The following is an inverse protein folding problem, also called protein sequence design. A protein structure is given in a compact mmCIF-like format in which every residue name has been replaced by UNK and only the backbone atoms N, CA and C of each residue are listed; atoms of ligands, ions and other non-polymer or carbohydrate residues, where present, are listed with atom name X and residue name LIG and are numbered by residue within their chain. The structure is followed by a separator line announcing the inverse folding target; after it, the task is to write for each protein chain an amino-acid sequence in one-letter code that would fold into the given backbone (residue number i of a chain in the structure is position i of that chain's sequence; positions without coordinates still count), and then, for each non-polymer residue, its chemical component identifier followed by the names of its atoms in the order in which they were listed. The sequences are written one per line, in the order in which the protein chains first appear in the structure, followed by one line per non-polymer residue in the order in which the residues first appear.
data_IF_258826811223
#
_entry.id   IF_258826811223
#
_cell.length_a   1.000
_cell.length_b   1.000
_cell.length_c   1.000
_cell.angle_alpha   90.00
_cell.angle_beta   90.00
_cell.angle_gamma   90.00
#
_symmetry.space_group_name_H-M   'P 1'
#
loop_
_entity.id
_entity.type
_entity.pdbx_description
1 polymer ?
#
# COMPACT_ATOMS: atom_id res chain seq x y z
N UNK A 1 -14.19 7.73 -11.80
CA UNK A 1 -14.14 6.22 -11.65
C UNK A 1 -14.90 5.63 -10.71
N UNK A 2 -16.05 4.81 -11.21
CA UNK A 2 -17.18 3.94 -10.54
C UNK A 2 -16.86 2.94 -9.72
N UNK A 3 -15.71 2.53 -10.04
CA UNK A 3 -14.70 1.44 -9.15
C UNK A 3 -13.97 2.50 -7.96
N UNK A 4 -13.51 3.33 -7.60
CA UNK A 4 -13.25 4.07 -6.64
C UNK A 4 -14.38 4.22 -5.92
N UNK A 5 -15.45 5.00 -6.42
CA UNK A 5 -16.52 5.68 -5.41
C UNK A 5 -16.91 4.08 -4.79
N UNK A 6 -17.67 3.36 -5.74
CA UNK A 6 -18.08 1.89 -4.86
C UNK A 6 -17.40 1.54 -3.73
N UNK A 7 -15.80 1.58 -4.16
CA UNK A 7 -14.46 1.23 -2.97
C UNK A 7 -14.89 2.40 -1.90
N UNK A 8 -14.80 3.41 -1.95
CA UNK A 8 -14.53 4.43 -1.24
C UNK A 8 -16.21 4.48 -0.30
N UNK A 9 -17.33 3.77 -0.59
CA UNK A 9 -18.33 3.76 0.16
C UNK A 9 -17.98 2.52 0.67
N UNK A 10 -17.60 1.47 0.71
CA UNK A 10 -17.38 0.63 1.27
C UNK A 10 -16.92 0.45 2.29
N UNK A 11 -15.72 1.07 2.16
CA UNK A 11 -15.16 2.24 3.47
C UNK A 11 -15.30 2.36 4.87
N UNK A 12 -16.40 3.69 4.24
CA UNK A 12 -17.25 4.33 4.79
C UNK A 12 -17.95 3.73 5.70
N UNK A 13 -18.65 2.48 4.97
CA UNK A 13 -19.56 1.88 5.84
C UNK A 13 -18.63 0.62 6.19
N UNK A 14 -18.05 0.18 6.01
CA UNK A 14 -17.11 -0.51 7.47
C UNK A 14 -17.05 0.49 8.33
N UNK A 15 -16.15 1.87 8.50
CA UNK A 15 -16.14 2.70 9.49
C UNK A 15 -17.18 3.02 9.96
N UNK A 16 -18.37 3.22 9.33
CA UNK A 16 -19.97 3.28 10.10
C UNK A 16 -20.70 2.10 11.39
N UNK A 17 -19.64 0.86 10.83
CA UNK A 17 -20.68 -0.47 11.74
C UNK A 17 -19.30 -0.55 12.50
N UNK A 18 -18.51 0.11 13.14
CA UNK A 18 -17.33 -0.28 14.11
C UNK A 18 -16.03 -0.65 13.66
N UNK A 19 -15.78 -1.42 12.26
CA UNK A 19 -14.49 -1.79 11.58
C UNK A 19 -13.82 -0.64 11.49
N UNK A 20 -12.65 -0.52 11.77
CA UNK A 20 -11.34 0.16 11.66
C UNK A 20 -10.51 -0.19 10.35
N UNK A 21 -10.92 0.34 9.18
CA UNK A 21 -10.28 0.41 7.84
C UNK A 21 -9.01 0.78 7.88
N UNK A 22 -8.07 -0.27 7.48
CA UNK A 22 -6.84 0.74 6.77
C UNK A 22 -6.45 0.22 5.32
N UNK A 23 -6.08 1.34 4.41
CA UNK A 23 -6.21 1.22 3.42
C UNK A 23 -4.50 1.40 3.13
N UNK A 24 -3.98 0.46 2.25
CA UNK A 24 -2.67 0.58 1.73
C UNK A 24 -2.93 0.41 0.01
N UNK A 25 -2.04 1.13 -0.56
CA UNK A 25 -2.36 1.32 -2.48
C UNK A 25 -1.54 1.04 -2.79
N UNK A 26 -1.67 0.63 -4.34
CA UNK A 26 -0.54 0.17 -4.96
C UNK A 26 -0.61 1.64 -6.14
N UNK A 27 -0.02 1.69 -7.18
CA UNK A 27 0.05 2.73 -8.05
C UNK A 27 1.02 2.42 -9.49
N UNK A 28 1.38 0.85 -9.57
CA UNK A 28 2.46 0.27 -10.56
C UNK A 28 1.77 1.20 -11.86
N UNK A 29 0.94 1.14 -12.64
CA UNK A 29 0.33 1.55 -13.74
C UNK A 29 0.66 3.63 -14.03
N UNK A 30 0.37 3.61 -12.81
CA UNK A 30 0.21 5.45 -12.81
C UNK A 30 1.56 5.66 -12.84
N UNK A 31 3.01 5.21 -11.92
CA UNK A 31 3.75 4.95 -12.01
C UNK A 31 4.66 4.92 -13.43
N UNK A 32 4.26 4.24 -14.29
CA UNK A 32 4.95 3.87 -15.61
C UNK A 32 4.34 4.68 -16.27
N UNK A 33 3.13 5.35 -16.56
CA UNK A 33 2.88 6.21 -17.43
C UNK A 33 3.32 7.28 -16.90
N UNK A 34 3.63 7.77 -15.82
CA UNK A 34 4.54 9.09 -15.36
C UNK A 34 6.05 8.70 -15.70
N UNK A 35 6.96 7.92 -15.65
CA UNK A 35 8.22 7.58 -16.23
C UNK A 35 7.97 7.90 -17.65
N UNK A 36 6.94 7.04 -18.16
CA UNK A 36 6.94 7.27 -20.18
C UNK A 36 7.22 8.48 -20.43
N UNK A 37 6.19 9.48 -19.75
CA UNK A 37 6.07 10.74 -19.92
C UNK A 37 7.21 11.77 -19.74
N UNK A 38 8.16 11.12 -18.86
CA UNK A 38 9.65 11.90 -18.31
C UNK A 38 10.71 10.71 -19.20
N UNK A 39 10.24 10.24 -20.28
CA UNK A 39 11.30 9.53 -20.92
C UNK A 39 12.73 8.86 -19.67
N UNK A 40 12.13 8.37 -18.57
CA UNK A 40 13.05 7.24 -17.98
C UNK A 40 12.44 6.20 -18.18
N UNK A 41 13.53 5.28 -18.26
CA UNK A 41 13.36 4.31 -18.44
C UNK A 41 13.16 3.05 -16.97
N UNK A 42 12.11 2.15 -17.23
CA UNK A 42 11.76 1.00 -16.29
C UNK A 42 12.00 -0.35 -16.24
N UNK A 43 12.95 -0.80 -15.27
CA UNK A 43 12.93 -2.17 -15.10
C UNK A 43 12.06 -2.92 -13.93
N UNK A 44 12.07 -3.97 -13.86
CA UNK A 44 11.83 -4.97 -13.21
C UNK A 44 12.31 -5.90 -13.05
N UNK A 45 12.88 -6.38 -11.47
CA UNK A 45 13.14 -7.77 -11.07
C UNK A 45 12.38 -8.35 -10.14
N UNK A 46 12.31 -9.44 -10.38
CA UNK A 46 11.42 -10.60 -9.28
C UNK A 46 10.40 -9.66 -9.23
N UNK A 47 9.36 -9.50 -10.01
CA UNK A 47 8.60 -8.58 -9.99
C UNK A 47 8.31 -6.98 -8.89
N UNK A 48 9.64 -6.70 -8.80
CA UNK A 48 9.99 -5.32 -8.15
C UNK A 48 10.45 -4.15 -9.06
N UNK A 49 9.98 -2.98 -8.91
CA UNK A 49 10.56 -2.00 -10.08
C UNK A 49 11.95 -1.35 -9.28
N UNK A 50 13.15 -1.72 -10.40
CA UNK A 50 14.34 -1.08 -10.08
C UNK A 50 14.25 0.01 -10.04
N UNK A 51 14.79 0.74 -8.87
CA UNK A 51 14.84 2.25 -8.13
C UNK A 51 15.88 3.24 -8.03
N UNK A 52 16.25 3.69 -8.94
CA UNK A 52 17.70 4.59 -8.87
C UNK A 52 16.97 6.07 -8.37
N UNK A 53 17.96 7.20 -8.29
CA UNK A 53 17.53 8.27 -7.29
C UNK A 53 16.41 9.01 -8.41
N UNK A 54 16.08 9.36 -10.01
CA UNK A 54 14.96 10.13 -10.73
C UNK A 54 14.31 9.10 -10.16
N UNK A 55 13.61 7.81 -10.34
CA UNK A 55 13.06 6.91 -10.58
C UNK A 55 12.14 7.29 -9.06
N UNK A 56 13.03 7.54 -7.53
CA UNK A 56 12.56 7.06 -6.20
C UNK A 56 11.48 8.30 -6.79
N UNK A 57 11.84 9.67 -7.01
CA UNK A 57 11.07 11.25 -6.93
C UNK A 57 9.74 10.83 -7.64
N UNK A 58 9.85 10.44 -9.13
CA UNK A 58 8.80 10.27 -9.80
C UNK A 58 7.97 9.06 -9.08
N UNK A 59 8.15 7.86 -8.17
CA UNK A 59 7.97 7.02 -7.41
C UNK A 59 7.19 7.54 -6.16
N UNK A 60 7.66 8.70 -5.41
CA UNK A 60 7.05 9.62 -4.11
C UNK A 60 5.77 10.47 -4.79
N UNK A 61 6.03 11.50 -5.77
CA UNK A 61 5.40 12.02 -6.55
C UNK A 61 4.00 11.21 -6.74
N UNK A 62 3.77 9.98 -7.72
CA UNK A 62 2.70 9.45 -7.68
C UNK A 62 1.87 8.74 -6.58
N UNK A 63 3.07 8.21 -6.07
CA UNK A 63 2.53 7.55 -4.65
C UNK A 63 1.63 8.28 -4.11
N UNK A 64 2.41 9.25 -3.15
CA UNK A 64 2.10 10.07 -1.96
C UNK A 64 1.07 11.19 -2.40
N UNK A 65 1.10 11.88 -3.78
CA UNK A 65 0.69 13.29 -4.06
C UNK A 65 -0.60 12.77 -5.14
N UNK A 66 -0.54 12.02 -6.21
CA UNK A 66 -1.67 11.54 -6.61
C UNK A 66 -2.55 10.45 -6.50
N UNK A 67 -1.97 9.29 -6.54
CA UNK A 67 -2.99 7.87 -5.73
C UNK A 67 -3.22 8.20 -4.94
N UNK A 68 -2.85 8.05 -3.66
CA UNK A 68 -3.12 8.68 -2.22
C UNK A 68 -3.95 9.72 -2.10
N UNK A 69 -4.32 11.08 -2.97
CA UNK A 69 -4.54 11.66 -2.69
C UNK A 69 -6.50 11.82 -3.67
N UNK A 70 -6.75 10.67 -4.21
CA UNK A 70 -7.44 10.50 -5.03
C UNK A 70 -8.19 9.34 -3.99
N UNK A 71 -7.81 8.68 -3.61
CA UNK A 71 -8.40 7.72 -2.71
C UNK A 71 -9.01 8.65 -1.64
N UNK A 72 -7.90 9.18 -0.60
CA UNK A 72 -8.29 9.89 0.18
C UNK A 72 -9.74 11.40 0.08
N UNK A 73 -9.75 11.64 -1.49
CA UNK A 73 -10.84 12.87 -1.70
C UNK A 73 -11.92 11.52 -1.95
N UNK A 74 -11.65 10.96 -2.68
CA UNK A 74 -12.64 9.55 -2.95
C UNK A 74 -13.98 8.98 -1.99
N UNK A 75 -12.78 9.20 -0.44
CA UNK A 75 -13.61 8.47 0.92
C UNK A 75 -14.31 9.81 1.31
N UNK A 76 -13.34 10.71 1.78
CA UNK A 76 -14.04 12.11 1.88
C UNK A 76 -15.72 12.45 1.27
N UNK A 77 -15.40 12.41 -0.25
CA UNK A 77 -16.83 12.85 -0.78
C UNK A 77 -17.47 11.90 -0.55
N UNK A 78 -17.71 10.43 -0.13
CA UNK A 78 -18.53 9.87 0.56
C UNK A 78 -18.69 9.98 2.09
N UNK A 79 -18.51 10.59 2.36
CA UNK A 79 -19.20 11.10 3.99
C UNK A 79 -17.36 10.63 5.22
N UNK A 80 -16.73 9.94 4.56
CA UNK A 80 -15.65 9.41 5.60
C UNK A 80 -15.00 10.36 6.11
N UNK A 81 -13.96 10.62 6.48
CA UNK A 81 -12.88 11.25 7.16
C UNK A 81 -11.14 10.55 7.13
N UNK A 82 -10.91 10.37 5.71
CA UNK A 82 -9.75 9.84 5.46
C UNK A 82 -8.50 10.78 5.37
N UNK A 83 -7.15 9.88 6.21
CA UNK A 83 -5.86 11.14 5.83
C UNK A 83 -5.08 9.96 5.18
N UNK A 84 -4.24 10.72 4.43
CA UNK A 84 -3.42 10.36 3.95
C UNK A 84 -2.08 9.92 4.05
N UNK A 85 -1.17 9.10 4.07
CA UNK A 85 0.22 9.11 4.68
C UNK A 85 0.57 8.22 3.80
N UNK A 86 2.19 8.32 3.80
CA UNK A 86 3.28 7.66 3.76
C UNK A 86 4.12 6.72 5.02
N UNK A 87 4.66 5.47 4.71
CA UNK A 87 5.07 5.09 5.98
C UNK A 87 6.47 5.89 6.26
N UNK A 88 6.56 6.98 5.47
CA UNK A 88 7.84 8.32 5.92
C UNK A 88 6.98 8.95 7.30
N UNK A 89 5.65 9.02 7.03
CA UNK A 89 4.97 10.14 8.05
C UNK A 89 5.03 9.40 9.64
N UNK A 90 5.23 10.04 10.79
CA UNK A 90 5.81 9.42 11.56
C UNK A 90 6.69 8.19 12.06
N UNK A 91 7.68 8.20 10.84
CA UNK A 91 8.57 7.23 11.06
C UNK A 91 7.43 5.49 11.17
N UNK A 92 6.22 5.44 10.40
CA UNK A 92 5.90 4.38 10.26
C UNK A 92 6.03 3.11 9.75
N UNK A 93 7.02 3.16 8.85
CA UNK A 93 7.67 2.33 8.65
C UNK A 93 9.30 2.50 8.24
N UNK A 94 9.78 2.14 9.15
CA UNK A 94 11.11 2.04 8.92
C UNK A 94 11.72 0.52 8.29
N UNK A 95 12.24 0.76 7.11
CA UNK A 95 12.90 -0.13 6.46
C UNK A 95 14.62 -0.31 5.71
N UNK A 96 15.22 -1.57 5.79
CA UNK A 96 16.33 -2.22 5.34
C UNK A 96 16.11 -2.05 3.66
N UNK A 97 17.43 -1.50 3.17
CA UNK A 97 17.71 -1.75 1.66
C UNK A 97 17.20 -3.25 1.08
N UNK A 98 16.49 -3.64 0.18
CA UNK A 98 16.68 -4.80 -0.16
C UNK A 98 17.92 -4.89 -0.95
N UNK A 99 17.67 -5.80 -2.11
CA UNK A 99 18.45 -6.36 -2.56
C UNK A 99 19.35 -5.06 -3.45
N UNK A 100 20.76 -4.84 -3.58
CA UNK A 100 21.88 -3.94 -4.02
C UNK A 100 21.22 -3.29 -5.82
N UNK A 101 21.00 -4.62 -6.49
CA UNK A 101 20.77 -4.50 -8.09
C UNK A 101 19.30 -3.68 -7.92
N UNK A 102 18.27 -3.92 -7.33
CA UNK A 102 17.47 -3.15 -7.17
C UNK A 102 16.96 -1.48 -6.72
N UNK A 103 17.84 -1.55 -6.03
CA UNK A 103 18.80 0.20 -5.80
C UNK A 103 17.55 0.85 -4.54
N UNK A 104 16.86 2.03 -4.60
CA UNK A 104 16.23 2.51 -3.43
C UNK A 104 14.88 1.69 -3.27
N UNK A 105 14.99 0.14 -3.11
CA UNK A 105 13.67 -0.61 -2.99
C UNK A 105 13.78 -0.97 -1.66
N UNK A 106 12.75 -1.17 -0.70
CA UNK A 106 12.99 -1.37 0.71
C UNK A 106 11.96 -2.34 1.17
N UNK A 107 13.18 -3.44 2.39
CA UNK A 107 11.79 -4.10 2.59
C UNK A 107 11.84 -3.51 4.19
N UNK A 108 10.30 -3.76 4.65
CA UNK A 108 9.85 -3.47 6.21
C UNK A 108 10.11 -3.96 7.23
N UNK A 109 11.46 -3.32 8.00
CA UNK A 109 11.90 -3.74 9.31
C UNK A 109 11.35 -3.69 10.74
N UNK A 110 11.09 -2.58 10.91
CA UNK A 110 10.00 -1.97 11.93
C UNK A 110 8.46 -1.79 11.14
N UNK A 111 7.42 -1.77 11.95
CA UNK A 111 6.48 -0.70 11.51
C UNK A 111 5.75 0.12 12.61
N UNK A 112 6.03 0.92 13.09
CA UNK A 112 5.13 2.22 14.14
C UNK A 112 3.56 2.41 14.00
N UNK A 113 2.89 1.74 14.80
CA UNK A 113 1.57 1.89 14.04
C UNK A 113 0.86 3.26 14.75
N UNK A 114 1.37 3.38 16.13
CA UNK A 114 1.34 4.79 17.02
C UNK A 114 0.32 5.73 15.92
N UNK A 115 0.34 6.48 14.75
CA UNK A 115 0.17 7.63 14.28
C UNK A 115 -1.39 6.54 13.82
N UNK A 116 -1.56 5.29 13.36
CA UNK A 116 -2.45 4.61 12.55
C UNK A 116 -3.63 4.64 14.07
N UNK A 117 -3.31 4.56 15.10
CA UNK A 117 -4.13 4.17 16.27
C UNK A 117 -4.97 5.74 16.75
N UNK A 118 -3.65 6.82 17.09
CA UNK A 118 -4.23 7.76 16.94
C UNK A 118 -5.44 8.51 15.77
N UNK A 119 -4.82 8.20 14.82
CA UNK A 119 -6.46 8.42 13.48
C UNK A 119 -7.69 7.57 13.79
N UNK A 120 -7.46 6.16 14.27
CA UNK A 120 -8.53 5.90 14.53
C UNK A 120 -9.21 6.18 15.99
N UNK A 121 -8.91 7.25 16.82
CA UNK A 121 -8.90 7.57 18.04
C UNK A 121 -10.29 8.36 17.89
N UNK A 122 -9.78 9.37 16.38
CA UNK A 122 -10.62 10.51 16.35
C UNK A 122 -11.10 10.04 15.41
N UNK A 123 -11.38 9.10 14.62
CA UNK A 123 -12.46 8.34 13.67
C UNK A 123 -12.20 8.75 11.99
N UNK A 124 -10.87 9.02 12.50
CA UNK A 124 -10.17 8.81 10.57
C UNK A 124 -9.67 7.49 10.07
N UNK A 125 -9.52 7.46 9.24
CA UNK A 125 -9.16 6.21 8.01
C UNK A 125 -7.84 6.63 7.42
N UNK A 126 -7.05 5.83 7.64
CA UNK A 126 -5.63 5.67 7.31
C UNK A 126 -5.65 4.93 5.94
N UNK A 127 -5.29 5.96 5.07
CA UNK A 127 -4.76 5.98 3.55
C UNK A 127 -3.21 5.53 3.47
N UNK A 128 -2.20 4.87 2.76
CA UNK A 128 -1.05 4.63 3.13
C UNK A 128 -0.41 4.41 1.83
N UNK A 129 0.71 5.30 1.77
CA UNK A 129 1.66 4.72 0.36
C UNK A 129 2.42 3.91 0.75
N UNK A 130 3.08 2.89 -0.12
CA UNK A 130 4.58 2.06 0.61
C UNK A 130 5.22 2.62 -0.14
N UNK A 131 5.71 3.73 0.31
CA UNK A 131 6.88 4.04 0.83
C UNK A 131 7.22 4.07 2.38
N UNK A 132 8.61 3.95 2.76
CA UNK A 132 9.49 3.87 3.90
C UNK A 132 10.52 4.43 4.06
N UNK A 133 11.54 4.83 4.99
CA UNK A 133 12.58 5.13 4.99
C UNK A 133 13.67 4.37 5.69
N UNK A 134 14.99 4.66 5.24
CA UNK A 134 16.11 3.76 5.58
C UNK A 134 16.48 4.65 7.20
N UNK A 135 17.18 3.86 7.74
CA UNK A 135 18.33 4.69 8.77
C UNK A 135 18.67 6.14 9.10
N UNK A 136 19.04 6.24 7.71
CA UNK A 136 19.97 7.40 7.50
C UNK A 136 18.76 8.10 6.61
N UNK A 137 17.53 8.13 6.71
CA UNK A 137 16.49 8.88 6.03
C UNK A 137 16.38 9.16 4.49
N UNK A 138 16.46 8.07 3.80
CA UNK A 138 16.52 7.72 2.28
C UNK A 138 15.20 7.55 1.82
N UNK A 139 14.58 7.93 1.10
CA UNK A 139 13.36 7.14 1.19
C UNK A 139 13.44 5.99 -0.27
N UNK A 140 12.63 5.08 0.30
CA UNK A 140 12.75 3.72 -0.02
C UNK A 140 11.15 3.22 -0.87
N UNK A 141 11.09 2.93 -1.97
CA UNK A 141 10.22 1.96 -2.68
C UNK A 141 9.80 0.35 -1.87
N UNK A 142 8.67 0.10 -1.66
CA UNK A 142 8.29 -0.78 -0.58
C UNK A 142 7.08 -1.90 -2.06
N UNK A 143 7.03 -2.86 -2.42
CA UNK A 143 5.82 -3.16 -2.74
C UNK A 143 4.69 -3.56 -1.86
N UNK A 144 3.48 -2.91 -2.57
CA UNK A 144 2.49 -3.06 -1.63
C UNK A 144 2.05 -4.23 -1.20
N UNK A 145 2.13 -5.45 -1.29
CA UNK A 145 1.44 -6.44 -0.48
C UNK A 145 2.81 -6.62 0.60
N UNK A 146 3.73 -6.38 0.48
CA UNK A 146 5.05 -6.53 1.38
C UNK A 146 4.32 -5.73 2.73
N UNK A 147 3.67 -4.18 2.43
CA UNK A 147 3.74 -3.19 3.14
C UNK A 147 2.40 -3.63 4.01
N UNK A 148 1.33 -3.92 3.06
CA UNK A 148 0.01 -4.70 3.55
C UNK A 148 0.43 -5.46 4.67
N UNK A 149 1.03 -6.45 4.17
CA UNK A 149 1.09 -7.82 5.22
C UNK A 149 1.99 -6.98 6.69
N UNK A 150 3.06 -6.33 6.42
CA UNK A 150 3.73 -5.80 7.38
C UNK A 150 2.90 -4.61 7.99
N UNK A 151 1.85 -3.66 8.09
CA UNK A 151 1.02 -2.74 8.69
C UNK A 151 0.00 -3.84 9.70
N UNK A 152 -0.70 -4.88 8.69
CA UNK A 152 -1.42 -5.75 8.89
C UNK A 152 -1.04 -6.90 10.43
N UNK A 153 0.72 -6.93 10.35
CA UNK A 153 1.12 -7.88 11.88
C UNK A 153 1.11 -7.08 13.09
N UNK A 154 1.77 -5.22 12.22
CA UNK A 154 2.04 -4.40 13.51
C UNK A 154 0.37 -3.88 14.46
N UNK A 155 -0.44 -3.86 13.22
CA UNK A 155 -1.55 -3.61 13.94
C UNK A 155 -2.36 -4.54 14.93
N UNK A 156 -2.14 -6.30 14.64
CA UNK A 156 -2.38 -7.14 14.99
C UNK A 156 -3.96 -6.99 14.20
N UNK A 157 -3.98 -7.03 12.72
CA UNK A 157 -5.28 -6.95 12.11
C UNK A 157 -6.28 -8.34 12.31
N UNK A 158 -7.54 -8.21 12.38
CA UNK A 158 -8.43 -9.75 12.42
C UNK A 158 -8.33 -9.92 10.83
N UNK A 159 -8.25 -9.05 9.85
CA UNK A 159 -8.31 -9.64 8.82
C UNK A 159 -7.19 -9.01 7.44
N UNK A 160 -7.08 -9.86 6.46
CA UNK A 160 -5.88 -8.58 5.63
C UNK A 160 -6.91 -8.91 4.27
N UNK A 161 -7.23 -7.60 3.89
CA UNK A 161 -8.11 -8.14 2.36
C UNK A 161 -6.82 -7.53 1.08
N UNK A 162 -6.77 -8.64 0.31
CA UNK A 162 -5.69 -8.33 -0.69
C UNK A 162 -7.15 -8.25 -2.23
N UNK A 163 -7.09 -6.91 -2.70
CA UNK A 163 -7.94 -6.19 -3.99
C UNK A 163 -7.34 -6.66 -4.90
N UNK A 164 -7.73 -7.57 -6.01
CA UNK A 164 -6.39 -7.82 -7.17
C UNK A 164 -7.78 -7.35 -8.50
N UNK A 165 -6.92 -7.06 -9.31
CA UNK A 165 -7.79 -7.05 -11.13
C UNK A 165 -7.70 -8.86 -11.73
N UNK A 166 -7.10 -9.76 -10.88
CA UNK A 166 -6.99 -11.57 -10.99
C UNK A 166 -8.12 -12.07 -10.07
N UNK A 167 -8.48 -13.23 -10.66
CA UNK A 167 -9.35 -13.86 -9.82
C UNK A 167 -8.53 -15.05 -8.64
N UNK A 168 -7.78 -14.52 -8.76
CA UNK A 168 -7.10 -15.32 -6.88
C UNK A 168 -5.50 -15.61 -7.20
N UNK A 169 -5.05 -16.21 -6.04
CA UNK A 169 -3.24 -16.63 -6.02
C UNK A 169 -3.07 -17.65 -7.16
N UNK A 170 -2.17 -17.33 -8.06
CA UNK A 170 -1.64 -18.04 -9.08
C UNK A 170 -0.23 -18.31 -8.78
N UNK A 171 -0.31 -19.31 -9.38
CA UNK A 171 1.10 -20.56 -9.08
C UNK A 171 1.99 -20.17 -10.23
N UNK A 172 3.07 -19.86 -10.90
CA UNK A 172 4.24 -20.16 -11.62
C UNK A 172 3.45 -20.67 -13.06
N UNK A 173 2.60 -21.33 -13.24
CA UNK A 173 1.71 -22.25 -14.45
C UNK A 173 0.73 -20.92 -14.03
N UNK A 174 0.61 -19.89 -13.99
CA UNK A 174 -0.70 -19.23 -13.70
C UNK A 174 -2.20 -20.22 -13.50
N UNK A 175 -1.93 -21.18 -12.94
CA UNK A 175 -3.28 -21.83 -12.36
C UNK A 175 -3.64 -21.20 -11.03
N UNK A 176 -4.85 -21.24 -10.70
CA UNK A 176 -5.39 -20.61 -9.50
C UNK A 176 -5.29 -21.62 -8.27
N UNK A 177 -4.65 -21.03 -7.64
CA UNK A 177 -4.80 -21.70 -6.06
C UNK A 177 -5.28 -21.32 -5.10
N UNK A 178 -6.07 -22.46 -4.40
CA UNK A 178 -7.17 -22.37 -3.81
C UNK A 178 -6.46 -23.00 -2.24
N UNK A 179 -6.07 -22.21 -1.45
CA UNK A 179 -5.97 -22.63 -0.34
C UNK A 179 -7.24 -22.99 0.75
N UNK A 180 -7.16 -24.47 1.23
CA UNK A 180 -8.53 -24.71 1.79
C UNK A 180 -8.50 -23.65 2.95
N UNK A 181 -9.74 -23.03 3.64
CA UNK A 181 -10.53 -22.12 4.25
C UNK A 181 -10.38 -22.93 5.41
N UNK A 182 -10.13 -22.75 6.87
CA UNK A 182 -9.49 -22.70 8.28
C UNK A 182 -10.82 -23.97 8.55
N UNK A 183 -12.29 -23.42 7.73
CA UNK A 183 -13.58 -24.22 8.05
C UNK A 183 -13.44 -25.42 7.37
N UNK A 184 -12.25 -26.00 6.69
CA UNK A 184 -12.22 -27.16 5.35
C UNK A 184 -11.46 -27.86 6.25
N UNK A 185 -10.70 -27.62 7.36
CA UNK A 185 -9.77 -28.31 7.94
C UNK A 185 -10.47 -29.09 9.37
N UNK A 186 -11.79 -28.82 9.45
CA UNK A 186 -12.27 -29.97 10.40
C UNK A 186 -13.29 -30.66 10.20
N UNK A 187 -13.01 -31.13 9.18
CA UNK A 187 -14.00 -32.71 8.91
C UNK A 187 -12.45 -34.09 9.40
#
# INVERSE_FOLDING_TARGET
DEALETFARDVVLMRQVGINPVIVHGGGPMINSMLDKLNIESEFIDGKRVTNSETISVVEMVLSGNVNKKIVQAINKQGGRAVGLSGKDAKLINCVQDKPELGLVGTPKDVNPEVIFNLFENDMIPVIAPLGSSIDGETLNINGDTVSGAIAAALKADRLLLLTDVSGVQDKDCLLYTSPSPRDLDL
#
